data_IF_231284775838
#
_entry.id   IF_231284775838
#
_cell.length_a   1.000
_cell.length_b   1.000
_cell.length_c   1.000
_cell.angle_alpha   90.00
_cell.angle_beta   90.00
_cell.angle_gamma   90.00
#
_symmetry.space_group_name_H-M   'P 1'
#
loop_
_entity.id
_entity.type
_entity.pdbx_description
1 polymer ?
#
# COMPACT_ATOMS: atom_id res chain seq x y z
N UNK A 1 -4.96 -9.34 5.24
CA UNK A 1 -4.60 -7.95 5.38
C UNK A 1 -5.39 -7.49 6.70
N UNK A 2 -6.86 -7.74 6.94
CA UNK A 2 -7.65 -7.17 7.70
C UNK A 2 -7.22 -6.90 8.86
N UNK A 3 -6.07 -7.51 9.44
CA UNK A 3 -5.40 -7.33 10.46
C UNK A 3 -4.97 -6.46 10.88
N UNK A 4 -3.92 -6.16 9.51
CA UNK A 4 -3.08 -5.10 9.78
C UNK A 4 -3.90 -3.40 10.27
N UNK A 5 -3.72 -2.83 11.24
CA UNK A 5 -4.03 -1.30 11.57
C UNK A 5 -3.38 -0.71 10.21
N UNK A 6 -4.12 0.50 9.74
CA UNK A 6 -4.55 1.65 8.79
C UNK A 6 -2.58 2.03 8.75
N UNK A 7 -2.27 2.67 9.48
CA UNK A 7 -0.71 2.79 10.11
C UNK A 7 0.88 2.08 9.53
N UNK A 8 0.11 0.63 10.15
CA UNK A 8 1.02 -0.39 9.84
C UNK A 8 0.71 -1.33 8.40
N UNK A 9 -0.54 -0.81 7.56
CA UNK A 9 -0.46 -1.27 6.29
C UNK A 9 0.31 -0.37 5.10
N UNK A 10 0.11 1.06 5.67
CA UNK A 10 0.97 1.83 5.11
C UNK A 10 2.20 2.03 5.31
N UNK A 11 2.87 1.58 6.52
CA UNK A 11 4.65 1.05 6.60
C UNK A 11 4.96 -0.10 5.79
N UNK A 12 4.17 -1.48 6.07
CA UNK A 12 4.86 -1.72 5.03
C UNK A 12 4.55 -2.21 3.58
N UNK A 13 3.90 -1.36 2.83
CA UNK A 13 3.80 -1.13 1.68
C UNK A 13 4.74 -0.15 1.22
N UNK A 14 5.49 0.86 1.90
CA UNK A 14 6.27 1.74 1.89
C UNK A 14 7.83 0.92 2.18
N UNK A 15 7.71 -0.06 2.97
CA UNK A 15 8.96 -1.07 3.68
C UNK A 15 9.08 -1.86 2.24
N UNK A 16 7.76 -2.59 1.53
CA UNK A 16 7.98 -3.48 0.16
C UNK A 16 7.99 -2.82 -1.01
N UNK A 17 8.17 -1.34 -1.10
CA UNK A 17 8.30 -1.55 -1.93
C UNK A 17 10.37 -0.24 -1.83
N UNK A 18 10.12 -0.03 -0.99
CA UNK A 18 11.61 0.23 -0.81
C UNK A 18 13.06 -1.01 -0.46
N UNK A 19 12.02 -2.46 0.03
CA UNK A 19 12.93 -3.81 -0.58
C UNK A 19 13.75 -4.35 -1.77
N UNK A 20 12.07 -3.72 -2.74
CA UNK A 20 12.02 -3.95 -4.11
C UNK A 20 11.79 -5.48 -3.59
N UNK A 21 10.71 -5.72 -3.02
CA UNK A 21 9.81 -7.08 -2.69
C UNK A 21 9.06 -7.57 -4.39
N UNK A 22 8.13 -8.92 -3.33
CA UNK A 22 7.67 -9.53 -4.56
C UNK A 22 6.51 -8.00 -5.32
N UNK A 23 6.46 -7.77 -7.25
CA UNK A 23 5.80 -7.09 -7.40
C UNK A 23 3.68 -7.43 -7.37
N UNK A 24 3.68 -8.89 -7.14
CA UNK A 24 2.23 -9.62 -6.54
C UNK A 24 1.80 -9.09 -5.43
N UNK A 25 3.07 -8.97 -4.32
CA UNK A 25 2.50 -8.79 -2.68
C UNK A 25 2.65 -6.86 -2.98
N UNK A 26 3.36 -6.43 -3.56
CA UNK A 26 3.10 -5.18 -3.64
C UNK A 26 1.43 -4.54 -4.29
N UNK A 27 1.73 -5.33 -5.26
CA UNK A 27 0.05 -4.46 -5.98
C UNK A 27 -1.09 -5.42 -4.62
N UNK A 28 -0.86 -6.06 -4.18
CA UNK A 28 -2.03 -6.45 -3.33
C UNK A 28 -1.85 -5.89 -1.68
N UNK A 29 -1.16 -5.12 -1.41
CA UNK A 29 -1.25 -4.06 -0.12
C UNK A 29 -1.78 -2.99 -1.12
N UNK A 30 -1.17 -2.46 -2.33
CA UNK A 30 -1.81 -1.52 -3.01
C UNK A 30 -3.01 -1.01 -3.51
N UNK A 31 -3.43 -3.14 -3.29
CA UNK A 31 -5.84 -2.80 -3.47
C UNK A 31 -5.74 -2.42 -2.25
N UNK A 32 -5.28 -3.14 -0.94
CA UNK A 32 -5.98 -2.91 0.34
C UNK A 32 -5.69 -1.73 0.84
N UNK A 33 -4.64 -0.65 0.37
CA UNK A 33 -4.76 0.39 0.51
C UNK A 33 -6.20 1.38 -0.22
N UNK A 34 -6.08 0.68 -1.48
CA UNK A 34 -6.94 1.71 -2.55
C UNK A 34 -8.29 1.45 -1.37
N UNK A 35 -8.81 0.64 -0.63
CA UNK A 35 -9.68 -0.38 -0.37
C UNK A 35 -10.36 0.59 0.78
N UNK A 36 -9.40 0.60 1.88
CA UNK A 36 -9.62 1.22 2.76
C UNK A 36 -9.37 3.23 2.32
N UNK A 37 -9.37 3.39 1.51
CA UNK A 37 -9.07 4.56 1.02
C UNK A 37 -7.88 5.70 1.79
N UNK A 38 -6.72 4.55 2.04
CA UNK A 38 -5.38 4.86 3.01
C UNK A 38 -4.87 5.23 1.54
N UNK A 39 -4.93 5.91 0.48
CA UNK A 39 -3.86 6.07 -0.72
C UNK A 39 -3.02 7.24 -0.55
N UNK A 40 -1.66 7.12 -0.68
CA UNK A 40 -0.66 7.71 -0.18
C UNK A 40 -1.32 8.64 -1.42
N UNK A 41 -1.01 9.94 -1.10
CA UNK A 41 -1.62 11.24 -2.04
C UNK A 41 -1.10 11.09 -3.27
N UNK A 42 0.34 10.26 -3.63
CA UNK A 42 0.98 9.99 -5.21
C UNK A 42 -0.04 9.08 -6.37
N UNK A 43 -0.94 8.67 -5.19
CA UNK A 43 -1.84 8.33 -6.61
C UNK A 43 -2.99 9.21 -7.17
N UNK A 44 -3.15 10.36 -6.71
CA UNK A 44 -4.03 11.55 -7.06
C UNK A 44 -3.97 12.34 -8.43
N UNK A 45 -2.58 12.34 -8.36
CA UNK A 45 -2.06 12.79 -9.93
C UNK A 45 -2.15 11.99 -11.17
N UNK A 46 -2.95 12.07 -11.48
CA UNK A 46 -3.77 11.21 -12.66
C UNK A 46 -4.55 11.60 -13.45
N UNK A 47 -5.21 13.15 -12.88
CA UNK A 47 -6.25 14.12 -13.95
C UNK A 47 -5.90 15.16 -14.59
#
# INVERSE_FOLDING_TARGET
MEILTDELLVDTYHAAIQFKLDPEFIRMLAQELKRRELAPALLVNSV
#
